data_IF_535146382562
#
_entry.id   IF_535146382562
#
_cell.length_a   1.000
_cell.length_b   1.000
_cell.length_c   1.000
_cell.angle_alpha   90.00
_cell.angle_beta   90.00
_cell.angle_gamma   90.00
#
_symmetry.space_group_name_H-M   'P 1'
#
loop_
_entity.id
_entity.type
_entity.pdbx_description
1 polymer ?
#
# COMPACT_ATOMS: atom_id res chain seq x y z
N UNK A 1 5.74 -17.41 26.66
CA UNK A 1 6.34 -15.95 27.11
C UNK A 1 7.13 -16.04 28.26
N UNK A 2 7.99 -15.28 28.70
CA UNK A 2 8.78 -14.87 29.58
C UNK A 2 9.91 -13.82 29.63
N UNK A 3 10.37 -13.28 30.91
CA UNK A 3 10.81 -11.87 30.65
C UNK A 3 12.19 -12.26 31.51
N UNK A 4 13.11 -11.70 30.72
CA UNK A 4 14.54 -12.01 30.71
C UNK A 4 15.41 -11.02 30.35
N UNK A 5 16.37 -10.68 31.34
CA UNK A 5 17.23 -9.54 31.15
C UNK A 5 18.49 -10.15 29.96
N UNK A 6 18.40 -9.69 29.19
CA UNK A 6 19.40 -10.33 27.98
C UNK A 6 20.08 -9.48 27.75
N UNK A 7 21.65 -9.47 27.36
CA UNK A 7 22.75 -8.75 26.69
C UNK A 7 22.22 -8.21 25.41
N UNK A 8 22.68 -7.12 25.16
CA UNK A 8 21.88 -6.72 23.44
C UNK A 8 22.95 -7.56 23.06
N UNK A 9 24.27 -7.99 23.01
CA UNK A 9 25.56 -8.88 22.14
C UNK A 9 24.80 -9.88 21.74
N UNK A 10 24.54 -10.14 22.81
CA UNK A 10 23.48 -11.92 22.11
C UNK A 10 22.58 -11.36 21.32
N UNK A 11 21.84 -10.47 20.95
CA UNK A 11 20.65 -10.40 20.65
C UNK A 11 20.49 -10.04 18.96
N UNK A 12 20.46 -10.87 18.13
CA UNK A 12 20.88 -10.64 16.81
C UNK A 12 19.14 -9.94 15.99
N UNK A 13 20.00 -9.07 15.07
CA UNK A 13 18.97 -8.55 14.02
C UNK A 13 18.44 -9.72 13.30
N UNK A 14 16.85 -9.74 12.93
CA UNK A 14 16.11 -10.37 11.65
C UNK A 14 16.69 -9.63 10.56
N UNK A 15 17.27 -10.22 9.47
CA UNK A 15 17.65 -9.99 8.79
C UNK A 15 16.60 -10.46 7.07
N UNK A 16 15.53 -10.90 7.65
CA UNK A 16 14.49 -11.60 6.62
C UNK A 16 13.33 -10.89 7.06
N UNK A 17 13.38 -9.71 8.16
CA UNK A 17 11.98 -8.96 8.92
C UNK A 17 11.38 -8.49 7.52
N UNK A 18 10.05 -8.22 7.81
CA UNK A 18 8.72 -8.05 6.60
C UNK A 18 9.33 -6.39 6.10
N UNK A 19 9.85 -5.53 6.87
CA UNK A 19 9.95 -4.37 6.62
C UNK A 19 11.04 -3.70 5.35
N UNK A 20 11.89 -5.15 5.32
CA UNK A 20 12.82 -4.86 4.05
C UNK A 20 12.58 -5.93 2.26
N UNK A 21 11.56 -6.13 2.56
CA UNK A 21 10.60 -7.99 1.69
C UNK A 21 10.46 -6.71 0.55
N UNK A 22 10.40 -6.04 0.86
CA UNK A 22 10.04 -4.21 -0.71
C UNK A 22 11.15 -3.38 -0.89
N UNK A 23 12.19 -3.57 -0.65
CA UNK A 23 13.28 -2.83 -0.80
C UNK A 23 14.30 -2.98 -2.34
N UNK A 24 14.30 -2.76 -3.14
CA UNK A 24 15.47 -3.21 -4.16
C UNK A 24 16.28 -3.81 -3.39
N UNK A 25 17.21 -5.03 -4.06
CA UNK A 25 18.25 -5.75 -3.98
C UNK A 25 18.19 -6.60 -2.21
N UNK A 26 16.63 -6.83 -2.16
CA UNK A 26 16.51 -7.74 -0.86
C UNK A 26 16.46 -8.96 -1.49
N UNK A 27 17.35 -9.69 -0.21
CA UNK A 27 17.65 -11.20 -0.86
C UNK A 27 17.16 -12.18 0.97
N UNK A 28 16.71 -13.05 0.97
CA UNK A 28 16.46 -13.94 2.05
C UNK A 28 17.27 -13.97 2.18
N UNK A 29 18.36 -14.26 3.88
CA UNK A 29 18.90 -14.78 4.60
C UNK A 29 18.82 -16.54 5.01
N UNK A 30 19.40 -17.41 5.01
CA UNK A 30 19.39 -18.75 5.52
C UNK A 30 19.52 -18.49 7.11
N UNK A 31 17.92 -18.83 7.86
CA UNK A 31 18.51 -19.09 9.46
C UNK A 31 19.28 -19.17 10.05
N UNK A 32 20.14 -20.36 9.56
CA UNK A 32 21.21 -21.15 10.08
C UNK A 32 22.56 -19.45 9.76
N UNK A 33 22.43 -18.76 9.13
CA UNK A 33 23.56 -17.72 8.95
C UNK A 33 22.80 -16.59 9.42
N UNK A 34 21.81 -16.31 10.49
CA UNK A 34 21.80 -15.10 10.97
C UNK A 34 23.20 -14.20 11.71
N UNK A 35 23.60 -15.32 12.03
CA UNK A 35 24.72 -14.85 13.69
C UNK A 35 25.85 -14.40 12.60
N UNK A 36 26.03 -14.70 11.46
CA UNK A 36 27.31 -14.21 10.45
C UNK A 36 27.45 -12.66 10.67
N UNK A 37 28.64 -12.48 10.88
CA UNK A 37 28.86 -10.75 10.54
C UNK A 37 28.42 -10.10 9.32
N UNK A 38 28.44 -10.40 8.49
CA UNK A 38 27.71 -9.86 7.21
C UNK A 38 26.57 -9.52 6.65
N UNK A 39 25.88 -10.86 7.28
CA UNK A 39 24.95 -10.72 7.34
C UNK A 39 23.86 -10.01 8.24
N UNK A 40 24.29 -9.44 9.90
CA UNK A 40 24.07 -8.54 10.67
C UNK A 40 24.15 -7.39 10.28
N UNK A 41 25.90 -6.82 9.67
CA UNK A 41 25.79 -5.74 9.21
C UNK A 41 25.00 -4.85 7.96
N UNK A 42 24.69 -6.36 7.16
CA UNK A 42 23.73 -5.71 5.97
C UNK A 42 22.35 -5.63 6.64
N UNK A 43 21.88 -6.27 7.63
CA UNK A 43 20.26 -5.93 8.14
C UNK A 43 20.40 -4.53 8.81
N UNK A 44 21.35 -4.09 9.73
CA UNK A 44 21.72 -2.91 10.26
C UNK A 44 21.75 -1.90 9.32
N UNK A 45 22.87 -1.67 8.73
CA UNK A 45 22.33 -0.76 6.92
C UNK A 45 21.29 -0.75 6.51
N UNK A 46 20.35 -1.62 6.50
CA UNK A 46 18.91 -1.09 5.73
C UNK A 46 18.30 -0.88 6.92
N UNK A 47 18.69 -0.88 8.20
CA UNK A 47 17.44 -0.28 9.13
C UNK A 47 18.04 1.39 9.37
N UNK A 48 19.15 1.45 9.06
CA UNK A 48 20.13 2.91 9.72
C UNK A 48 19.71 3.64 7.86
N UNK A 49 19.03 3.08 6.97
CA UNK A 49 19.03 3.75 5.73
C UNK A 49 17.21 4.34 5.70
N UNK A 50 16.80 3.98 6.57
CA UNK A 50 16.02 4.52 7.11
C UNK A 50 15.60 5.90 7.62
N UNK A 51 15.01 7.09 7.52
CA UNK A 51 15.41 8.23 7.66
C UNK A 51 14.56 8.64 9.44
N UNK A 52 13.50 7.58 9.46
CA UNK A 52 12.50 7.44 10.51
C UNK A 52 13.57 6.85 11.51
N UNK A 53 14.63 6.24 11.89
CA UNK A 53 15.27 5.53 12.66
C UNK A 53 16.24 6.59 13.47
N UNK A 54 16.21 8.18 12.71
CA UNK A 54 17.32 9.10 13.54
C UNK A 54 16.91 9.86 14.51
N UNK A 55 15.30 10.19 14.64
CA UNK A 55 14.87 10.56 15.79
C UNK A 55 14.55 9.58 17.07
N UNK A 56 14.83 8.17 16.94
CA UNK A 56 15.03 7.03 17.58
C UNK A 56 16.01 7.32 18.30
N UNK A 57 17.05 7.41 17.34
CA UNK A 57 18.69 7.36 18.18
C UNK A 57 18.91 8.74 18.63
N UNK A 58 18.12 9.31 18.49
CA UNK A 58 18.40 10.84 19.19
C UNK A 58 17.86 11.16 20.65
N UNK A 59 16.36 10.37 20.71
CA UNK A 59 15.76 10.45 21.67
C UNK A 59 16.17 8.99 22.72
N UNK A 60 16.92 8.11 22.34
CA UNK A 60 18.06 7.56 23.24
C UNK A 60 19.02 7.95 23.61
N UNK A 61 19.75 8.54 22.71
CA UNK A 61 20.98 9.30 23.24
C UNK A 61 20.83 10.63 24.39
N UNK A 62 19.24 11.15 24.23
CA UNK A 62 19.08 12.27 25.43
C UNK A 62 18.22 11.41 26.03
N UNK A 63 17.71 10.47 26.28
CA UNK A 63 17.16 9.85 27.78
C UNK A 63 17.22 8.25 28.32
N UNK A 64 18.66 7.71 28.10
CA UNK A 64 18.56 6.46 27.76
C UNK A 64 17.29 5.88 26.51
N UNK A 65 17.13 4.27 26.95
CA UNK A 65 16.70 3.43 26.57
C UNK A 65 15.40 3.03 27.93
N UNK A 66 14.16 3.42 27.16
CA UNK A 66 12.78 3.88 27.98
C UNK A 66 12.03 2.61 27.22
N UNK A 67 12.06 1.62 28.21
CA UNK A 67 11.23 -0.08 28.21
C UNK A 67 9.91 0.58 27.66
N UNK A 68 9.30 0.98 26.63
CA UNK A 68 7.64 1.49 26.90
C UNK A 68 6.64 0.67 26.63
N UNK A 69 7.48 0.24 25.05
CA UNK A 69 6.55 -1.55 24.18
C UNK A 69 8.40 -2.44 24.68
N UNK A 70 8.23 -3.77 24.99
CA UNK A 70 8.77 -4.30 25.16
C UNK A 70 9.48 -4.93 23.51
N UNK A 71 10.95 -5.44 23.71
CA UNK A 71 11.32 -5.82 22.82
C UNK A 71 11.03 -8.03 22.97
N UNK A 72 11.07 -8.08 22.17
CA UNK A 72 10.07 -9.44 21.80
C UNK A 72 11.42 -10.65 21.20
N UNK A 73 11.83 -11.54 21.18
CA UNK A 73 12.62 -12.18 20.66
C UNK A 73 12.63 -13.66 21.21
N UNK A 74 13.48 -14.40 20.07
CA UNK A 74 13.13 -16.19 20.29
C UNK A 74 14.50 -16.47 20.49
N UNK A 75 15.02 -17.84 21.08
CA UNK A 75 15.97 -18.31 21.18
C UNK A 75 16.53 -18.96 19.61
N UNK A 76 17.47 -18.55 19.09
CA UNK A 76 18.22 -18.95 18.11
C UNK A 76 19.34 -20.18 18.30
N UNK A 77 18.31 -20.79 16.88
CA UNK A 77 18.91 -22.53 17.02
C UNK A 77 19.86 -22.85 16.82
N UNK A 78 21.45 -21.97 16.46
CA UNK A 78 22.18 -22.35 15.64
C UNK A 78 23.46 -21.36 16.47
N UNK A 79 23.50 -20.79 17.35
CA UNK A 79 24.35 -20.11 18.40
C UNK A 79 23.97 -20.65 19.50
N UNK A 80 24.87 -20.71 20.75
CA UNK A 80 24.38 -20.75 21.87
C UNK A 80 24.19 -20.01 22.76
N UNK A 81 23.44 -19.48 23.83
CA UNK A 81 22.97 -18.00 24.46
C UNK A 81 22.97 -17.08 23.49
N UNK A 82 21.88 -17.02 22.03
CA UNK A 82 21.88 -16.28 20.88
C UNK A 82 20.28 -15.86 20.98
N UNK A 83 19.65 -14.88 20.45
CA UNK A 83 18.19 -14.33 20.52
C UNK A 83 18.11 -14.14 19.17
N UNK A 84 16.95 -13.96 18.22
CA UNK A 84 16.78 -13.54 17.30
C UNK A 84 15.43 -12.03 17.95
N UNK A 85 15.69 -11.54 17.24
CA UNK A 85 14.64 -10.61 17.33
C UNK A 85 13.23 -10.90 16.28
N UNK A 86 12.02 -11.02 16.94
CA UNK A 86 10.72 -11.22 16.73
C UNK A 86 10.42 -9.87 16.22
N UNK A 87 9.97 -8.90 17.43
CA UNK A 87 9.35 -7.76 17.19
C UNK A 87 10.24 -6.89 17.74
N UNK A 88 10.62 -5.12 16.93
CA UNK A 88 11.33 -4.54 17.98
C UNK A 88 12.60 -4.24 16.95
N UNK A 89 12.96 -4.67 15.84
CA UNK A 89 13.89 -4.90 15.23
C UNK A 89 14.77 -3.23 14.83
N UNK A 90 14.01 -2.73 14.86
CA UNK A 90 14.29 -1.31 14.72
C UNK A 90 14.90 -0.54 16.13
N UNK A 91 14.15 -0.78 17.19
CA UNK A 91 14.92 -0.32 18.32
C UNK A 91 16.68 -0.97 18.83
N UNK A 92 16.37 -2.61 18.66
CA UNK A 92 17.72 -3.15 18.74
C UNK A 92 18.82 -2.84 17.58
N UNK A 93 18.56 -2.44 16.51
CA UNK A 93 19.14 -1.91 15.27
C UNK A 93 20.22 -0.96 15.91
N UNK A 94 18.88 0.42 16.74
CA UNK A 94 19.35 1.45 16.79
C UNK A 94 20.38 1.51 18.18
N UNK A 95 20.02 0.57 19.09
CA UNK A 95 20.91 0.63 20.17
C UNK A 95 21.80 -0.04 19.52
N UNK A 96 22.51 -0.78 18.98
CA UNK A 96 23.88 -1.75 18.22
C UNK A 96 24.19 -0.29 17.57
N UNK A 97 23.87 -0.05 17.21
CA UNK A 97 24.20 1.67 16.31
C UNK A 97 24.91 2.22 17.17
N UNK A 98 24.30 2.75 18.26
CA UNK A 98 24.75 3.74 19.21
C UNK A 98 25.90 3.26 20.36
N UNK A 99 25.86 1.67 20.07
CA UNK A 99 27.21 0.75 21.16
C UNK A 99 28.63 1.10 19.87
N UNK A 100 27.94 0.95 18.66
CA UNK A 100 29.28 1.01 17.49
C UNK A 100 29.63 2.72 17.13
N UNK A 101 29.15 3.23 17.45
CA UNK A 101 29.41 5.15 17.80
C UNK A 101 30.16 5.32 18.96
N UNK A 102 29.82 4.60 20.16
CA UNK A 102 30.33 4.37 21.65
C UNK A 102 32.01 3.67 21.03
N UNK A 103 32.12 2.70 20.72
CA UNK A 103 33.22 1.83 20.86
C UNK A 103 34.05 1.96 19.37
N UNK A 104 33.95 2.30 18.05
CA UNK A 104 34.77 2.49 16.88
C UNK A 104 34.44 3.76 16.89
N UNK A 105 32.80 4.52 16.77
CA UNK A 105 33.19 5.70 16.32
C UNK A 105 33.75 7.32 17.33
N UNK A 106 34.51 6.44 18.43
CA UNK A 106 34.86 7.71 19.59
C UNK A 106 33.85 8.81 20.13
N UNK A 107 32.22 8.40 19.84
CA UNK A 107 31.72 9.78 20.16
C UNK A 107 31.69 9.69 21.53
N UNK A 108 31.66 10.79 22.07
CA UNK A 108 31.14 10.43 23.36
C UNK A 108 30.19 10.92 23.89
N UNK A 109 29.66 9.38 24.16
CA UNK A 109 28.15 8.93 24.81
C UNK A 109 28.26 8.68 26.30
N UNK A 110 26.92 9.39 27.07
CA UNK A 110 27.41 9.68 28.43
C UNK A 110 26.79 7.57 29.03
N UNK A 111 27.76 7.25 29.87
CA UNK A 111 27.87 5.95 30.05
C UNK A 111 26.68 5.37 30.85
N UNK A 112 25.72 6.49 31.46
CA UNK A 112 24.12 6.27 31.43
C UNK A 112 23.25 5.63 30.90
N UNK A 113 23.74 6.04 29.52
CA UNK A 113 23.16 6.06 28.24
C UNK A 113 23.42 4.30 27.95
N UNK A 114 24.83 4.28 27.46
CA UNK A 114 25.34 2.72 27.12
C UNK A 114 24.92 2.01 28.26
N UNK A 115 24.82 1.66 29.57
CA UNK A 115 24.22 1.24 30.74
C UNK A 115 22.78 0.88 30.45
N UNK A 116 21.94 1.98 29.63
CA UNK A 116 20.43 1.72 29.53
C UNK A 116 20.40 0.21 28.70
N UNK A 117 21.23 0.27 27.45
CA UNK A 117 21.22 -0.37 26.26
C UNK A 117 21.72 -1.55 26.12
N UNK A 118 22.70 -1.64 27.20
CA UNK A 118 23.51 -2.96 27.17
C UNK A 118 22.37 -4.29 27.99
N UNK A 119 22.17 -4.48 28.82
CA UNK A 119 21.20 -5.48 29.03
C UNK A 119 19.38 -5.05 29.58
N UNK A 120 19.02 -5.64 29.06
CA UNK A 120 17.47 -5.11 28.67
C UNK A 120 16.76 -6.22 28.94
N UNK A 121 15.49 -5.86 29.35
CA UNK A 121 14.48 -6.98 29.78
C UNK A 121 13.76 -7.08 28.30
N UNK A 122 14.11 -8.20 28.35
CA UNK A 122 13.06 -8.61 27.31
C UNK A 122 11.85 -9.38 27.21
N UNK A 123 11.12 -9.93 25.99
CA UNK A 123 10.01 -10.96 26.42
C UNK A 123 10.34 -12.29 25.10
N UNK A 124 11.13 -13.85 26.04
CA UNK A 124 11.47 -14.81 25.31
C UNK A 124 10.39 -15.14 24.99
N UNK A 125 9.89 -15.54 23.40
CA UNK A 125 8.95 -16.49 23.23
C UNK A 125 9.82 -17.95 23.23
N UNK A 126 9.08 -19.47 23.55
CA UNK A 126 10.12 -20.41 24.14
C UNK A 126 9.64 -21.41 22.39
N UNK A 127 10.53 -21.94 21.93
CA UNK A 127 9.82 -22.35 20.88
C UNK A 127 8.95 -23.98 21.17
N UNK A 128 8.01 -23.77 21.09
CA UNK A 128 7.06 -24.78 21.04
C UNK A 128 6.54 -24.24 19.84
N UNK A 129 5.49 -25.59 19.31
CA UNK A 129 5.12 -25.66 17.68
C UNK A 129 4.36 -24.97 17.53
N UNK A 130 3.46 -24.11 18.42
CA UNK A 130 2.43 -23.15 18.07
C UNK A 130 3.19 -21.51 18.02
N UNK A 131 4.70 -21.34 18.32
CA UNK A 131 5.00 -19.91 18.09
C UNK A 131 5.04 -19.51 17.10
N UNK A 132 5.06 -20.22 15.63
CA UNK A 132 5.13 -19.09 14.23
C UNK A 132 3.93 -18.78 14.19
N UNK A 133 2.98 -19.01 14.18
CA UNK A 133 1.27 -18.72 14.17
C UNK A 133 0.99 -17.37 15.30
N UNK A 134 2.03 -17.94 16.77
CA UNK A 134 1.96 -16.67 17.54
C UNK A 134 2.39 -15.52 17.16
N UNK A 135 3.95 -15.71 16.94
CA UNK A 135 4.41 -14.53 16.07
C UNK A 135 4.08 -14.27 14.70
N UNK A 136 3.77 -14.84 14.33
CA UNK A 136 2.66 -14.15 12.98
C UNK A 136 1.67 -12.68 13.48
N UNK A 137 0.98 -13.46 14.71
CA UNK A 137 0.08 -12.71 15.02
C UNK A 137 0.02 -11.81 15.99
N UNK A 138 1.10 -11.89 16.87
CA UNK A 138 2.33 -10.29 17.48
C UNK A 138 2.66 -9.73 16.54
N UNK A 139 3.29 -9.89 15.38
CA UNK A 139 3.31 -8.77 14.23
C UNK A 139 2.82 -8.47 13.34
N UNK A 140 1.42 -8.81 12.96
CA UNK A 140 -0.06 -8.37 13.03
C UNK A 140 -0.68 -7.55 13.69
N UNK A 141 -0.97 -8.01 14.45
CA UNK A 141 -1.34 -6.72 15.65
C UNK A 141 -1.05 -5.17 16.03
N UNK A 142 0.83 -5.65 16.13
CA UNK A 142 1.82 -4.35 16.22
C UNK A 142 1.28 -3.40 14.62
N UNK A 143 2.09 -4.56 13.79
CA UNK A 143 2.15 -3.62 12.39
C UNK A 143 1.34 -3.69 11.44
N UNK A 144 0.26 -4.13 11.48
CA UNK A 144 -1.12 -4.16 10.40
C UNK A 144 -2.11 -3.88 11.30
N UNK A 145 -2.30 -3.56 12.13
CA UNK A 145 -3.47 -2.92 12.90
C UNK A 145 -2.98 -1.33 13.90
N UNK A 146 -1.28 -2.09 14.56
CA UNK A 146 -1.59 -0.82 15.06
C UNK A 146 -0.76 0.48 15.15
N UNK A 147 -0.36 1.67 15.41
CA UNK A 147 -0.19 3.09 15.32
C UNK A 147 0.89 3.14 14.17
N UNK A 148 1.87 2.48 13.94
CA UNK A 148 2.81 2.40 13.25
C UNK A 148 2.94 1.34 12.34
N UNK A 149 2.08 1.32 11.39
CA UNK A 149 1.66 0.17 10.46
C UNK A 149 3.20 -0.06 9.24
N UNK A 150 3.32 -1.23 9.13
CA UNK A 150 4.01 -1.24 7.86
C UNK A 150 3.29 -0.98 5.93
N UNK A 151 3.96 -0.95 5.51
CA UNK A 151 3.44 -0.58 4.04
C UNK A 151 2.13 -1.27 3.63
N UNK A 152 1.35 -1.53 2.48
CA UNK A 152 0.16 -1.99 2.34
C UNK A 152 0.50 -3.32 1.47
N UNK A 153 2.02 -3.70 0.98
CA UNK A 153 2.70 -4.91 0.59
C UNK A 153 2.51 -5.54 1.75
N UNK A 154 3.72 -4.97 2.61
CA UNK A 154 4.47 -6.05 3.17
C UNK A 154 2.88 -6.65 4.57
N UNK A 155 1.99 -5.96 4.67
CA UNK A 155 1.38 -6.19 5.31
C UNK A 155 -0.12 -7.47 4.65
N UNK A 156 -0.38 -7.13 3.13
CA UNK A 156 -0.70 -8.23 2.51
C UNK A 156 -0.09 -9.37 2.38
N UNK A 157 1.56 -9.09 2.53
CA UNK A 157 2.43 -10.55 2.80
C UNK A 157 2.76 -11.15 4.15
N UNK A 158 1.51 -10.59 5.24
CA UNK A 158 1.51 -11.24 6.43
C UNK A 158 0.55 -12.02 5.73
N UNK A 159 -0.58 -11.62 5.78
CA UNK A 159 -1.80 -12.20 5.60
C UNK A 159 -1.37 -13.17 4.65
N UNK A 160 -0.60 -13.38 3.56
CA UNK A 160 -0.75 -14.51 2.97
C UNK A 160 0.18 -15.26 3.42
N UNK A 161 0.81 -14.98 4.07
CA UNK A 161 2.08 -15.58 4.86
C UNK A 161 1.00 -17.00 5.78
N UNK A 162 -0.29 -16.57 6.99
CA UNK A 162 -0.47 -16.90 7.63
C UNK A 162 -1.48 -18.20 7.04
N UNK A 163 -2.22 -17.29 5.82
CA UNK A 163 -2.98 -18.22 4.66
C UNK A 163 -2.48 -19.39 4.13
N UNK A 164 -1.38 -19.28 3.31
CA UNK A 164 -1.01 -20.46 2.80
C UNK A 164 0.23 -21.48 3.07
N UNK A 165 1.22 -20.61 4.07
CA UNK A 165 1.98 -21.10 4.97
C UNK A 165 1.88 -21.88 6.33
N UNK A 166 0.69 -21.16 7.17
CA UNK A 166 0.09 -21.45 8.55
C UNK A 166 -1.01 -21.89 8.53
N UNK A 167 -1.91 -22.40 7.20
CA UNK A 167 -2.84 -22.75 7.15
C UNK A 167 -4.16 -22.44 7.99
N UNK A 168 -4.21 -20.86 7.89
CA UNK A 168 -5.25 -20.23 8.78
C UNK A 168 -6.38 -19.75 7.96
N UNK A 169 -7.19 -19.70 8.58
CA UNK A 169 -8.93 -19.32 7.86
C UNK A 169 -8.69 -17.57 7.95
N UNK A 170 -9.49 -16.79 6.78
CA UNK A 170 -9.45 -15.85 6.52
C UNK A 170 -10.03 -14.99 8.02
N UNK A 171 -11.47 -15.64 8.15
CA UNK A 171 -11.80 -14.92 9.85
C UNK A 171 -11.01 -15.36 10.72
N UNK A 172 -10.33 -16.07 11.13
CA UNK A 172 -9.06 -16.42 11.75
C UNK A 172 -8.37 -15.74 12.34
N UNK A 173 -7.51 -14.93 10.89
CA UNK A 173 -7.03 -14.24 10.47
C UNK A 173 -7.28 -13.19 11.18
N UNK A 174 -8.07 -12.69 10.65
CA UNK A 174 -8.65 -11.30 10.84
C UNK A 174 -9.23 -10.58 12.75
N UNK A 175 -9.49 -12.32 12.68
CA UNK A 175 -9.65 -12.07 14.40
C UNK A 175 -8.19 -12.19 15.43
N UNK A 176 -7.50 -12.61 14.56
CA UNK A 176 -6.35 -12.99 15.51
C UNK A 176 -5.46 -10.88 15.34
N UNK A 177 -5.36 -10.41 14.28
CA UNK A 177 -5.08 -9.14 13.78
C UNK A 177 -5.31 -8.07 14.01
N UNK A 178 -6.72 -8.13 14.02
CA UNK A 178 -7.93 -7.12 14.80
C UNK A 178 -8.05 -6.69 13.46
N UNK A 179 -8.26 -6.86 11.88
CA UNK A 179 -9.01 -6.67 10.85
C UNK A 179 -10.66 -7.18 10.87
N UNK A 180 -11.14 -6.80 9.73
CA UNK A 180 -12.15 -7.67 9.25
C UNK A 180 -11.75 -8.28 8.41
N UNK A 181 -13.37 -9.20 8.13
CA UNK A 181 -12.74 -11.19 7.45
C UNK A 181 -12.42 -10.18 5.80
N UNK A 182 -13.22 -8.99 5.38
CA UNK A 182 -13.54 -8.61 4.10
C UNK A 182 -11.62 -7.91 4.08
N UNK A 183 -11.53 -7.35 4.41
CA UNK A 183 -10.36 -6.70 4.63
C UNK A 183 -8.98 -7.85 4.06
N UNK A 184 -9.12 -8.97 5.04
CA UNK A 184 -8.31 -9.64 5.29
C UNK A 184 -7.94 -10.62 3.61
N UNK A 185 -9.24 -10.81 3.22
CA UNK A 185 -9.62 -11.48 1.92
C UNK A 185 -9.04 -10.50 0.46
N UNK A 186 -9.49 -9.22 0.95
CA UNK A 186 -8.61 -8.11 -0.50
C UNK A 186 -7.78 -8.40 -0.33
N UNK A 187 -6.56 -8.47 0.58
CA UNK A 187 -5.42 -7.75 0.70
C UNK A 187 -4.80 -9.33 0.41
N UNK A 188 -4.91 -10.73 0.96
CA UNK A 188 -4.55 -12.07 -0.10
C UNK A 188 -4.81 -11.72 -1.34
N UNK A 189 -6.01 -11.70 -1.78
CA UNK A 189 -6.38 -11.84 -3.47
C UNK A 189 -5.84 -10.88 -4.09
N UNK A 190 -5.35 -9.54 -4.06
CA UNK A 190 -4.54 -8.84 -4.02
C UNK A 190 -3.05 -8.73 -4.52
N UNK A 191 -2.74 -9.54 -2.94
CA UNK A 191 -1.18 -10.12 -3.26
C UNK A 191 -0.99 -11.34 -4.06
N UNK A 192 -1.83 -12.43 -4.29
CA UNK A 192 -2.06 -13.54 -4.90
C UNK A 192 -2.28 -12.90 -6.42
N UNK A 193 -2.74 -11.84 -6.93
CA UNK A 193 -3.18 -11.42 -8.30
C UNK A 193 -1.38 -10.92 -8.84
N UNK A 194 -0.80 -10.20 -7.73
CA UNK A 194 0.63 -9.79 -7.95
C UNK A 194 1.58 -10.62 -8.32
N UNK A 195 1.37 -12.09 -7.09
CA UNK A 195 2.53 -13.11 -7.46
C UNK A 195 2.27 -13.65 -9.11
N UNK A 196 0.68 -13.72 -9.24
CA UNK A 196 0.43 -14.22 -10.55
C UNK A 196 1.06 -13.45 -11.76
N UNK A 197 1.23 -11.51 -11.44
CA UNK A 197 2.16 -11.06 -12.65
C UNK A 197 3.86 -11.57 -12.24
N UNK A 198 4.34 -11.67 -10.75
CA UNK A 198 5.59 -12.82 -10.80
C UNK A 198 5.80 -13.46 -11.64
N UNK A 199 4.72 -14.98 -11.83
CA UNK A 199 5.22 -16.10 -12.42
C UNK A 199 4.46 -15.58 -14.24
N UNK A 200 4.32 -14.79 -14.58
CA UNK A 200 4.31 -14.48 -16.04
C UNK A 200 5.59 -14.47 -16.78
N UNK A 201 5.33 -15.19 -17.94
CA UNK A 201 6.76 -15.02 -18.69
C UNK A 201 7.03 -13.92 -19.30
N UNK A 202 6.02 -13.14 -19.42
CA UNK A 202 6.63 -11.51 -20.31
C UNK A 202 6.44 -10.58 -19.37
N UNK A 203 5.88 -10.66 -18.18
CA UNK A 203 6.00 -9.62 -17.26
C UNK A 203 6.55 -9.75 -15.94
N UNK A 204 7.21 -11.15 -15.51
CA UNK A 204 7.54 -11.24 -14.05
C UNK A 204 8.55 -10.05 -13.77
N UNK A 205 9.13 -9.50 -14.62
CA UNK A 205 10.64 -8.57 -14.51
C UNK A 205 9.92 -7.13 -13.95
N UNK A 206 9.10 -6.70 -14.50
CA UNK A 206 8.22 -5.09 -14.32
C UNK A 206 7.29 -5.59 -13.00
N UNK A 207 6.62 -7.17 -12.48
CA UNK A 207 5.84 -7.42 -10.85
C UNK A 207 7.13 -7.11 -9.64
N UNK A 208 6.49 -5.71 -9.30
CA UNK A 208 7.27 -5.09 -7.77
C UNK A 208 6.49 -4.64 -7.05
N UNK A 209 6.72 -4.98 -5.92
CA UNK A 209 6.09 -4.28 -4.81
C UNK A 209 5.51 -3.12 -4.70
N UNK A 210 5.78 -2.57 -5.74
CA UNK A 210 4.94 -1.05 -5.99
C UNK A 210 3.59 -1.15 -6.60
N UNK A 211 3.51 -2.07 -7.30
CA UNK A 211 2.64 -2.67 -8.40
C UNK A 211 1.51 -2.99 -7.40
N UNK A 212 1.72 -3.11 -6.00
CA UNK A 212 0.54 -3.99 -5.05
C UNK A 212 -0.61 -3.15 -4.98
N UNK A 213 -0.35 -1.76 -4.55
CA UNK A 213 -1.70 -0.72 -4.90
C UNK A 213 -2.54 -0.56 -6.11
N UNK A 214 -2.06 -0.82 -7.43
CA UNK A 214 -2.59 -1.60 -8.47
C UNK A 214 -3.60 -2.52 -8.57
N UNK A 215 -3.41 -3.83 -7.99
CA UNK A 215 -3.72 -4.98 -7.83
C UNK A 215 -4.77 -5.08 -6.88
N UNK A 216 -4.33 -3.94 -6.01
CA UNK A 216 -5.33 -3.99 -4.79
C UNK A 216 -6.29 -3.56 -5.12
N UNK A 217 -6.52 -2.24 -6.11
CA UNK A 217 -7.75 -1.04 -6.11
C UNK A 217 -8.12 -2.21 -7.55
N UNK A 218 -7.70 -3.28 -8.48
CA UNK A 218 -7.91 -4.23 -9.23
C UNK A 218 -9.11 -5.01 -8.63
N UNK A 219 -8.63 -5.51 -7.84
CA UNK A 219 -9.44 -6.46 -6.95
C UNK A 219 -10.75 -6.07 -6.28
N UNK A 220 -10.66 -4.61 -5.97
CA UNK A 220 -11.40 -4.33 -4.95
C UNK A 220 -12.54 -3.69 -6.13
N UNK A 221 -12.67 -3.05 -7.28
CA UNK A 221 -13.50 -2.59 -8.40
C UNK A 221 -13.80 -3.75 -8.84
N UNK A 222 -15.48 -3.75 -9.11
CA UNK A 222 -16.26 -5.20 -9.14
C UNK A 222 -15.81 -5.14 -11.17
N UNK A 223 -15.93 -3.62 -11.85
CA UNK A 223 -16.03 -3.73 -13.36
C UNK A 223 -14.66 -4.63 -13.42
N UNK A 224 -13.65 -4.56 -12.87
CA UNK A 224 -12.29 -4.82 -13.46
C UNK A 224 -12.53 -6.04 -13.01
N UNK A 225 -12.73 -7.44 -11.84
CA UNK A 225 -12.60 -8.40 -11.56
C UNK A 225 -13.53 -8.92 -12.98
N UNK A 226 -14.69 -8.65 -13.38
CA UNK A 226 -15.15 -9.19 -14.29
C UNK A 226 -14.83 -9.06 -15.10
N UNK A 227 -14.00 -7.92 -16.00
CA UNK A 227 -13.08 -7.74 -17.16
C UNK A 227 -12.09 -8.58 -17.49
N UNK A 228 -11.23 -9.13 -16.07
CA UNK A 228 -10.08 -9.59 -16.06
C UNK A 228 -10.70 -11.51 -15.39
N UNK A 229 -12.02 -11.48 -15.33
CA UNK A 229 -12.57 -13.11 -14.70
C UNK A 229 -11.70 -13.12 -13.33
N UNK A 230 -11.91 -12.91 -12.47
CA UNK A 230 -11.02 -13.03 -11.22
C UNK A 230 -11.83 -14.52 -10.59
N UNK A 231 -11.05 -15.87 -10.21
CA UNK A 231 -11.72 -16.67 -9.84
C UNK A 231 -11.35 -16.58 -8.77
N UNK A 232 -12.09 -16.87 -7.64
CA UNK A 232 -12.33 -17.05 -5.81
C UNK A 232 -11.65 -18.04 -5.41
N UNK A 233 -11.78 -19.30 -6.30
CA UNK A 233 -11.41 -20.99 -6.15
C UNK A 233 -9.94 -20.67 -6.40
N UNK A 234 -9.39 -20.49 -7.41
CA UNK A 234 -8.21 -20.07 -7.93
C UNK A 234 -7.16 -19.22 -7.46
N UNK A 235 -7.49 -17.96 -6.54
CA UNK A 235 -7.05 -17.17 -6.63
C UNK A 235 -6.61 -16.16 -7.74
N UNK A 236 -7.19 -16.17 -8.98
CA UNK A 236 -6.24 -15.58 -9.97
C UNK A 236 -6.98 -15.23 -11.07
N UNK A 237 -6.27 -14.32 -11.77
CA UNK A 237 -7.44 -13.84 -13.16
C UNK A 237 -7.51 -15.19 -14.27
N UNK A 238 -8.35 -14.98 -14.75
CA UNK A 238 -8.16 -16.61 -15.95
C UNK A 238 -8.69 -15.68 -17.20
N UNK A 239 -9.26 -14.63 -17.75
CA UNK A 239 -9.52 -14.23 -19.07
C UNK A 239 -7.75 -13.81 -19.27
N UNK A 240 -6.82 -14.55 -19.97
CA UNK A 240 -5.44 -13.95 -19.93
C UNK A 240 -5.31 -13.19 -21.43
N UNK A 241 -6.62 -12.97 -22.46
CA UNK A 241 -6.42 -11.78 -23.28
C UNK A 241 -6.63 -10.64 -22.29
N UNK A 242 -7.59 -10.64 -21.74
CA UNK A 242 -8.10 -9.17 -20.71
C UNK A 242 -6.46 -8.87 -19.46
N UNK A 243 -6.17 -9.85 -18.94
CA UNK A 243 -5.00 -9.97 -18.36
C UNK A 243 -3.67 -9.03 -19.26
N UNK A 244 -3.44 -9.41 -20.17
CA UNK A 244 -2.64 -9.09 -21.17
C UNK A 244 -2.58 -7.90 -21.04
N UNK A 245 -3.46 -7.57 -21.83
CA UNK A 245 -4.13 -6.36 -21.68
C UNK A 245 -3.59 -5.44 -20.81
N UNK A 246 -4.24 -5.75 -19.52
CA UNK A 246 -4.25 -5.61 -18.27
C UNK A 246 -2.26 -5.09 -17.92
N UNK A 247 -1.98 -5.91 -17.75
CA UNK A 247 -0.40 -5.94 -17.91
C UNK A 247 0.54 -5.05 -18.44
N UNK A 248 0.22 -4.93 -19.84
CA UNK A 248 1.00 -3.71 -20.74
C UNK A 248 0.31 -2.25 -20.57
N UNK A 249 -0.50 -2.09 -19.68
CA UNK A 249 -1.00 -1.21 -19.28
C UNK A 249 -0.16 -0.43 -18.01
N UNK A 250 0.46 -1.57 -17.09
CA UNK A 250 0.35 -1.28 -16.14
C UNK A 250 2.44 -1.60 -16.11
N UNK A 251 2.82 -2.01 -16.82
CA UNK A 251 4.22 -2.12 -17.34
C UNK A 251 4.80 -1.10 -18.77
N UNK A 252 6.31 -0.67 -18.12
CA UNK A 252 6.47 0.06 -18.96
C UNK A 252 6.50 -0.12 -20.54
N UNK A 253 6.35 -0.16 -21.85
CA UNK A 253 6.85 -0.13 -22.93
C UNK A 253 8.41 0.09 -23.59
N UNK A 254 9.03 -1.04 -23.55
CA UNK A 254 10.48 -1.03 -25.04
C UNK A 254 10.28 -0.91 -25.72
N UNK A 255 11.13 0.54 -26.35
CA UNK A 255 10.93 0.70 -28.09
C UNK A 255 12.35 0.62 -28.07
N UNK A 256 12.92 0.90 -29.87
CA UNK A 256 14.14 1.27 -29.98
C UNK A 256 14.18 2.96 -29.66
N UNK A 257 13.14 3.81 -29.11
CA UNK A 257 13.18 4.98 -28.86
C UNK A 257 13.12 5.04 -27.02
N UNK A 258 13.69 4.25 -27.22
CA UNK A 258 13.42 3.80 -25.37
C UNK A 258 12.47 3.65 -24.61
N UNK A 259 12.62 3.62 -23.06
CA UNK A 259 11.87 3.21 -21.94
C UNK A 259 10.55 4.40 -22.19
N UNK A 260 9.48 3.39 -22.56
CA UNK A 260 8.48 4.55 -21.58
C UNK A 260 7.45 3.72 -20.53
N UNK A 261 7.38 5.12 -19.37
CA UNK A 261 6.82 4.78 -18.52
C UNK A 261 5.03 4.57 -18.80
N UNK A 262 5.42 3.09 -17.52
CA UNK A 262 3.30 2.60 -18.05
C UNK A 262 2.22 3.45 -17.98
N UNK A 263 1.44 3.26 -18.85
CA UNK A 263 0.30 4.04 -18.72
C UNK A 263 -0.68 4.22 -17.85
N UNK A 264 -0.45 3.52 -16.94
CA UNK A 264 -0.89 3.39 -15.18
C UNK A 264 -0.24 3.57 -14.71
N UNK A 265 0.06 4.39 -13.46
CA UNK A 265 0.74 4.61 -12.60
C UNK A 265 0.49 4.52 -10.92
N UNK A 266 -0.98 4.61 -11.37
CA UNK A 266 -1.28 5.06 -10.13
C UNK A 266 -2.99 4.00 -9.65
N UNK A 267 -3.17 3.57 -8.43
CA UNK A 267 -4.13 3.21 -8.29
C UNK A 267 -5.73 3.90 -8.46
N UNK A 268 -5.78 4.96 -8.33
CA UNK A 268 -6.82 5.98 -8.50
C UNK A 268 -6.80 5.86 -9.76
N UNK A 269 -6.15 5.62 -11.15
CA UNK A 269 -6.08 5.48 -12.84
C UNK A 269 -6.58 4.20 -12.43
N UNK A 270 -5.88 3.38 -12.00
CA UNK A 270 -7.07 1.67 -12.10
C UNK A 270 -8.77 1.70 -11.82
N UNK A 271 -9.13 2.59 -10.48
CA UNK A 271 -10.41 2.73 -9.99
C UNK A 271 -11.34 3.52 -11.14
N UNK A 272 -10.66 4.31 -12.24
CA UNK A 272 -10.77 4.55 -13.49
C UNK A 272 -11.50 4.08 -14.57
N UNK A 273 -10.85 2.94 -14.76
CA UNK A 273 -10.79 2.32 -15.81
C UNK A 273 -12.20 1.54 -15.73
N UNK A 274 -13.31 1.40 -14.30
CA UNK A 274 -14.74 0.94 -13.95
C UNK A 274 -15.57 1.73 -14.71
N UNK A 275 -15.04 3.51 -15.14
CA UNK A 275 -16.23 3.85 -16.62
C UNK A 275 -15.64 4.04 -17.57
N UNK A 276 -14.38 4.08 -17.49
CA UNK A 276 -14.06 3.28 -19.31
C UNK A 276 -14.46 2.15 -19.73
N UNK A 277 -13.85 1.10 -19.38
CA UNK A 277 -14.59 -0.49 -19.91
C UNK A 277 -15.85 -0.61 -20.30
N UNK A 278 -16.62 0.19 -20.02
CA UNK A 278 -18.22 0.46 -20.53
C UNK A 278 -18.18 0.48 -22.02
N UNK A 279 -17.43 1.69 -22.59
CA UNK A 279 -17.18 2.55 -23.40
C UNK A 279 -16.66 1.77 -24.61
N UNK A 280 -16.93 1.22 -25.67
CA UNK A 280 -16.22 0.52 -26.42
C UNK A 280 -14.82 1.53 -27.41
N UNK A 281 -15.14 2.69 -27.21
CA UNK A 281 -14.74 4.00 -27.97
C UNK A 281 -13.41 4.19 -27.18
N UNK A 282 -14.28 4.47 -25.92
CA UNK A 282 -12.85 4.72 -24.64
C UNK A 282 -12.08 3.92 -24.32
N UNK A 283 -12.51 2.40 -24.22
CA UNK A 283 -11.58 1.82 -24.51
C UNK A 283 -10.45 0.99 -24.87
N UNK A 284 -10.82 1.51 -26.69
CA UNK A 284 -10.40 1.49 -27.71
C UNK A 284 -9.03 2.25 -27.13
N UNK A 285 -9.23 3.58 -27.05
CA UNK A 285 -8.43 4.91 -26.70
C UNK A 285 -7.50 4.25 -25.43
N UNK A 286 -7.99 3.67 -24.35
CA UNK A 286 -6.96 3.17 -23.35
C UNK A 286 -5.92 1.92 -24.00
N UNK A 287 -6.52 1.34 -24.48
CA UNK A 287 -5.26 0.27 -25.60
C UNK A 287 -4.35 0.84 -26.35
N UNK A 288 -4.66 2.04 -27.09
CA UNK A 288 -3.64 2.48 -27.69
C UNK A 288 -2.40 2.86 -27.04
N UNK A 289 -1.57 2.24 -26.53
CA UNK A 289 -0.20 2.55 -25.62
C UNK A 289 0.35 4.18 -26.45
N UNK A 290 0.14 4.41 -27.57
CA UNK A 290 0.62 5.78 -27.81
C UNK A 290 0.15 7.10 -27.62
N UNK A 291 -1.22 6.63 -26.41
CA UNK A 291 -2.19 7.99 -26.59
C UNK A 291 -2.11 7.97 -24.60
N UNK A 292 -1.85 8.81 -24.09
CA UNK A 292 -2.11 9.37 -22.59
C UNK A 292 -3.28 8.36 -22.03
N UNK A 293 -3.66 8.42 -20.54
CA UNK A 293 -4.85 7.23 -20.04
C UNK A 293 -6.10 8.43 -20.15
N UNK A 294 -5.50 10.04 -19.88
CA UNK A 294 -6.49 11.17 -19.75
C UNK A 294 -7.47 11.04 -21.06
N UNK A 295 -7.02 10.63 -22.06
CA UNK A 295 -7.69 10.72 -23.47
C UNK A 295 -9.35 9.56 -23.32
N UNK A 296 -8.69 8.74 -22.83
CA UNK A 296 -9.37 7.49 -22.49
C UNK A 296 -10.45 8.03 -21.56
N UNK A 297 -10.02 8.38 -20.61
CA UNK A 297 -10.84 9.19 -19.44
C UNK A 297 -11.91 9.91 -20.06
N UNK A 298 -11.45 10.86 -21.01
CA UNK A 298 -12.03 12.10 -21.70
C UNK A 298 -13.27 11.45 -22.37
N UNK A 299 -12.76 10.43 -23.30
CA UNK A 299 -13.94 9.87 -23.88
C UNK A 299 -14.43 9.27 -23.07
N UNK A 300 -14.32 9.00 -22.32
CA UNK A 300 -15.43 8.05 -21.36
C UNK A 300 -16.28 8.85 -20.32
N UNK A 301 -15.74 10.10 -19.84
CA UNK A 301 -16.82 10.82 -19.47
C UNK A 301 -17.39 11.92 -20.31
N UNK A 302 -17.20 12.03 -22.00
CA UNK A 302 -17.96 13.08 -22.60
C UNK A 302 -19.33 12.90 -22.58
N UNK A 303 -20.52 11.54 -22.30
CA UNK A 303 -21.48 11.45 -22.40
C UNK A 303 -22.00 12.10 -21.02
N UNK A 304 -21.21 12.04 -20.16
CA UNK A 304 -21.55 12.35 -18.59
C UNK A 304 -22.15 13.91 -18.93
N UNK A 305 -20.89 14.48 -19.04
CA UNK A 305 -20.62 16.14 -19.33
C UNK A 305 -21.75 16.31 -20.36
N UNK A 306 -21.90 15.46 -21.49
CA UNK A 306 -23.38 15.92 -22.37
C UNK A 306 -24.69 15.89 -21.62
N UNK A 307 -24.77 14.96 -20.27
CA UNK A 307 -25.91 15.44 -19.80
C UNK A 307 -25.89 16.36 -18.73
N UNK A 308 -24.22 16.42 -18.11
CA UNK A 308 -24.43 17.61 -17.25
C UNK A 308 -25.25 18.48 -17.10
N UNK A 309 -25.20 19.51 -18.30
CA UNK A 309 -26.12 20.64 -18.55
C UNK A 309 -27.62 20.71 -18.16
N UNK A 310 -27.98 19.46 -18.25
CA UNK A 310 -29.61 18.48 -18.46
C UNK A 310 -29.95 18.82 -16.50
N UNK A 311 -29.17 18.38 -15.68
CA UNK A 311 -29.17 18.33 -13.75
C UNK A 311 -29.04 19.96 -13.92
N UNK A 312 -27.82 20.68 -14.03
CA UNK A 312 -27.87 22.20 -14.05
C UNK A 312 -28.98 22.94 -14.18
N UNK A 313 -29.36 22.81 -15.89
CA UNK A 313 -30.49 23.29 -15.79
C UNK A 313 -31.91 23.19 -15.45
N UNK A 314 -32.16 21.90 -14.76
CA UNK A 314 -33.23 21.21 -13.79
C UNK A 314 -33.10 21.99 -12.24
N UNK A 315 -32.00 22.08 -11.90
CA UNK A 315 -31.73 22.40 -10.49
C UNK A 315 -32.08 24.35 -10.94
N UNK A 316 -31.47 24.89 -11.81
CA UNK A 316 -31.75 26.37 -12.14
C UNK A 316 -33.44 26.67 -12.30
N UNK A 317 -34.09 26.01 -12.80
CA UNK A 317 -35.43 25.80 -13.13
C UNK A 317 -36.01 25.44 -11.69
N UNK A 318 -35.92 24.54 -10.86
CA UNK A 318 -35.87 24.63 -9.94
C UNK A 318 -36.07 25.12 -8.71
N UNK A 319 -34.45 26.66 -8.86
CA UNK A 319 -34.51 27.23 -8.00
C UNK A 319 -35.56 28.54 -8.15
N UNK A 320 -35.30 28.87 -9.18
CA UNK A 320 -36.00 30.26 -10.11
C UNK A 320 -37.55 29.66 -9.83
N UNK A 321 -38.17 28.58 -10.34
CA UNK A 321 -39.97 27.95 -9.58
C UNK A 321 -39.92 28.26 -8.11
N UNK A 322 -39.16 28.03 -7.25
CA UNK A 322 -39.82 28.50 -5.67
C UNK A 322 -39.00 29.87 -4.91
N UNK A 323 -38.44 30.99 -6.13
CA UNK A 323 -38.59 31.87 -5.28
C UNK A 323 -40.09 32.59 -4.74
N UNK A 324 -40.06 33.01 -3.55
CA UNK A 324 -41.43 33.46 -2.92
C UNK A 324 -41.18 35.26 -3.25
N UNK A 325 -42.90 35.00 -3.68
CA UNK A 325 -43.43 36.65 -4.53
C UNK A 325 -42.48 37.60 -3.41
N UNK A 326 -42.65 37.64 -2.17
CA UNK A 326 -41.52 39.00 -1.53
C UNK A 326 -40.15 39.54 -1.97
N UNK A 327 -39.42 38.22 -2.52
CA UNK A 327 -38.00 37.58 -2.77
C UNK A 327 -37.99 38.58 -4.07
N UNK A 328 -38.96 38.03 -5.24
CA UNK A 328 -38.74 38.47 -5.92
C UNK A 328 -39.14 40.46 -6.53
N UNK A 329 -39.79 40.90 -5.65
CA UNK A 329 -40.31 42.38 -5.62
C UNK A 329 -38.57 42.98 -4.83
N UNK A 330 -38.15 42.05 -4.39
CA UNK A 330 -36.39 42.76 -3.70
C UNK A 330 -35.47 42.03 -4.80
N UNK A 331 -35.66 41.66 -5.79
CA UNK A 331 -34.38 41.55 -6.70
C UNK A 331 -34.13 42.92 -7.27
N UNK A 332 -32.68 43.00 -6.72
CA UNK A 332 -31.61 44.14 -7.43
C UNK A 332 -31.53 44.18 -9.26
N UNK A 333 -31.14 44.87 -9.86
CA UNK A 333 -30.68 45.02 -11.28
C UNK A 333 -29.96 44.03 -11.28
N UNK A 334 -29.24 43.24 -10.94
CA UNK A 334 -27.83 42.42 -11.07
C UNK A 334 -28.67 41.07 -10.88
N UNK A 335 -29.95 40.60 -10.67
CA UNK A 335 -30.88 39.76 -10.52
C UNK A 335 -31.47 39.65 -11.80
N UNK A 336 -32.13 40.74 -12.17
CA UNK A 336 -33.02 40.96 -13.14
C UNK A 336 -31.99 40.57 -14.58
N UNK A 337 -30.42 41.64 -14.77
CA UNK A 337 -30.27 41.05 -15.32
C UNK A 337 -29.54 39.41 -15.67
N UNK A 338 -29.32 38.79 -15.20
CA UNK A 338 -28.79 37.34 -14.60
C UNK A 338 -30.56 36.48 -15.18
N UNK A 339 -31.68 36.76 -14.97
CA UNK A 339 -33.03 36.71 -15.41
C UNK A 339 -33.20 36.22 -17.20
N UNK A 340 -32.81 37.57 -17.63
CA UNK A 340 -32.33 38.15 -19.04
C UNK A 340 -31.43 37.33 -20.03
N UNK A 341 -30.59 36.99 -18.79
CA UNK A 341 -28.96 36.35 -19.39
C UNK A 341 -29.39 34.70 -19.70
N UNK A 342 -30.02 34.44 -18.66
CA UNK A 342 -30.46 32.93 -18.89
C UNK A 342 -31.97 32.58 -19.57
N UNK A 343 -32.68 33.42 -19.77
CA UNK A 343 -33.89 33.26 -21.22
C UNK A 343 -32.77 33.74 -22.46
N UNK A 344 -31.86 34.67 -22.56
CA UNK A 344 -31.04 34.86 -24.10
C UNK A 344 -31.17 33.32 -24.40
N UNK A 345 -29.92 32.84 -23.54
CA UNK A 345 -28.81 31.84 -23.70
C UNK A 345 -29.54 30.78 -23.78
N UNK A 346 -30.90 30.04 -23.49
CA UNK A 346 -31.83 29.80 -23.81
C UNK A 346 -32.58 29.37 -25.27
N UNK A 347 -32.95 30.56 -25.30
CA UNK A 347 -33.62 31.05 -26.49
C UNK A 347 -32.87 30.72 -27.98
N UNK A 348 -31.04 31.25 -27.82
CA UNK A 348 -30.09 30.85 -28.80
C UNK A 348 -29.92 29.59 -28.94
N UNK A 349 -30.09 28.84 -27.78
CA UNK A 349 -30.15 27.47 -27.96
C UNK A 349 -30.66 26.62 -28.65
N UNK A 350 -32.19 26.64 -28.42
CA UNK A 350 -33.07 26.78 -29.28
C UNK A 350 -33.27 26.95 -30.75
N UNK A 351 -32.79 28.05 -31.06
CA UNK A 351 -32.58 28.57 -32.56
C UNK A 351 -31.97 27.42 -33.13
N UNK A 352 -30.56 27.26 -32.08
CA UNK A 352 -29.41 26.32 -33.04
C UNK A 352 -30.06 25.21 -32.90
N UNK A 353 -30.55 24.69 -32.33
CA UNK A 353 -31.20 23.11 -32.43
C UNK A 353 -31.96 23.18 -33.88
N UNK A 354 -33.30 24.31 -33.70
CA UNK A 354 -33.67 24.47 -35.11
C UNK A 354 -32.76 24.36 -36.40
N UNK A 355 -31.83 24.76 -36.61
CA UNK A 355 -30.93 25.49 -37.74
C UNK A 355 -30.13 23.90 -38.05
N UNK A 356 -29.88 23.20 -37.17
CA UNK A 356 -29.30 21.96 -36.87
C UNK A 356 -29.94 20.80 -37.76
N UNK A 357 -31.46 20.96 -37.57
CA UNK A 357 -32.60 20.17 -37.65
C UNK A 357 -32.83 19.85 -39.06
N UNK A 358 -33.04 21.24 -39.65
CA UNK A 358 -33.31 21.08 -41.33
C UNK A 358 -32.27 21.19 -41.94
#
# INVERSE_FOLDING_TARGET
>A
MKQENLDLKNVLLDPNNFRFQDLPGFNFAAEHRFHEPAVQARALKRIREEESIIPLKESILKNGYIPIEKIVVRPYEHLDNAYVVVEGNRRVATMKWILEDYHEGGVDIEKSVIDSISNLEMIVIESDGDDELFRASLMGIRHVSGIKHWGGYQRAKLVTEMRDKLDVGAQEVAARIGLSTNEVTRRYRAFKALEQMKESESYAEYASPSLYPIFHEAISTPAIKEWLNWDDGKYQFTDYEALDKFYSLISPEISESGEKPPKIKTYSQVRELKVILGKQDAFNSLLDLSRPFEDAYAIAKKDELTKAWYDEANEAIYALSNIGISELKKIDESGIELLERIKEVAQERLNDIEALRK
#
